data_IF_165408323894
#
_entry.id   IF_165408323894
#
_cell.length_a   1.000
_cell.length_b   1.000
_cell.length_c   1.000
_cell.angle_alpha   90.00
_cell.angle_beta   90.00
_cell.angle_gamma   90.00
#
_symmetry.space_group_name_H-M   'P 1'
#
loop_
_entity.id
_entity.type
_entity.pdbx_description
1 polymer ?
#
# COMPACT_ATOMS: atom_id res chain seq x y z
N UNK A 1 16.61 11.24 -10.46
CA UNK A 1 15.45 11.91 -9.47
C UNK A 1 16.26 12.81 -8.27
N UNK A 2 17.15 12.84 -7.72
CA UNK A 2 17.87 13.61 -6.76
C UNK A 2 17.16 13.56 -5.61
N UNK A 3 16.61 12.92 -5.54
CA UNK A 3 15.40 12.95 -3.77
C UNK A 3 16.46 12.65 -2.51
N UNK A 4 17.63 12.03 -3.02
CA UNK A 4 18.59 11.46 -2.15
C UNK A 4 20.00 11.72 -2.40
N UNK A 5 20.78 11.81 -1.17
CA UNK A 5 22.20 11.87 -0.99
C UNK A 5 22.80 10.86 -2.06
N UNK A 6 24.41 11.51 -2.60
CA UNK A 6 25.31 10.03 -2.96
C UNK A 6 25.05 9.57 -2.07
N UNK A 7 26.05 8.38 -2.08
CA UNK A 7 25.61 7.08 -1.44
C UNK A 7 24.37 6.19 -0.50
N UNK A 8 23.56 6.70 -1.17
CA UNK A 8 22.24 5.99 -1.05
C UNK A 8 21.99 5.16 -1.82
N UNK A 9 22.33 4.36 -2.83
CA UNK A 9 22.62 3.38 -3.49
C UNK A 9 23.69 2.25 -2.62
N UNK A 10 22.69 1.51 -2.80
CA UNK A 10 23.25 0.22 -1.90
C UNK A 10 23.89 0.55 -0.22
N UNK A 11 22.63 1.43 0.13
CA UNK A 11 22.39 1.41 1.66
C UNK A 11 21.77 0.91 2.30
N UNK A 12 21.12 0.43 3.09
CA UNK A 12 19.99 -0.25 4.24
C UNK A 12 19.15 1.12 4.98
N UNK A 13 19.22 2.14 4.39
CA UNK A 13 18.35 3.04 4.35
C UNK A 13 16.83 2.44 3.64
N UNK A 14 15.75 3.02 5.01
CA UNK A 14 14.61 2.39 4.16
C UNK A 14 13.51 3.45 3.20
N UNK A 15 12.92 3.44 2.32
CA UNK A 15 11.76 4.15 1.85
C UNK A 15 10.60 3.97 2.20
N UNK A 16 9.88 4.99 1.82
CA UNK A 16 8.55 5.49 1.99
C UNK A 16 7.29 5.44 0.90
N UNK A 17 6.04 5.54 1.05
CA UNK A 17 5.04 5.99 -0.05
C UNK A 17 6.06 7.34 -1.05
N UNK A 18 6.14 8.71 -0.26
CA UNK A 18 7.15 8.96 -1.70
C UNK A 18 7.74 8.72 -2.44
N UNK A 19 9.07 8.20 -1.90
CA UNK A 19 10.10 7.61 -2.63
C UNK A 19 9.64 6.62 -3.72
N UNK A 20 8.31 5.32 -3.24
CA UNK A 20 7.49 4.49 -4.05
C UNK A 20 6.94 5.20 -5.16
N UNK A 21 5.84 6.18 -4.98
CA UNK A 21 5.65 7.41 -6.34
C UNK A 21 6.68 7.54 -7.06
N UNK A 22 7.75 8.15 -6.50
CA UNK A 22 8.53 8.85 -7.62
C UNK A 22 9.38 7.82 -8.28
N UNK A 23 9.31 6.49 -7.82
CA UNK A 23 9.98 5.05 -8.75
C UNK A 23 9.32 4.98 -9.32
N UNK A 24 7.51 4.52 -9.04
CA UNK A 24 6.60 4.39 -10.45
C UNK A 24 6.81 5.05 -11.02
N UNK A 25 6.62 6.42 -11.08
CA UNK A 25 6.71 7.60 -12.42
C UNK A 25 8.21 7.44 -12.66
N UNK A 26 9.35 7.39 -12.54
CA UNK A 26 10.62 7.58 -12.96
C UNK A 26 10.70 5.81 -13.90
N UNK A 27 10.34 4.40 -13.58
CA UNK A 27 10.54 3.52 -14.12
C UNK A 27 9.12 3.06 -14.74
N UNK A 28 8.41 4.54 -15.18
CA UNK A 28 7.17 4.47 -16.01
C UNK A 28 6.25 3.55 -15.65
N UNK A 29 5.79 3.11 -14.36
CA UNK A 29 4.91 2.03 -13.96
C UNK A 29 3.68 3.04 -13.51
N UNK A 30 2.47 1.93 -12.99
CA UNK A 30 1.60 2.68 -12.44
C UNK A 30 1.47 3.85 -11.81
N UNK A 31 0.30 4.76 -11.92
CA UNK A 31 0.74 6.21 -11.42
C UNK A 31 0.19 5.70 -9.59
N UNK A 32 0.93 6.53 -8.96
CA UNK A 32 1.02 6.40 -7.50
C UNK A 32 0.35 7.48 -7.06
N UNK A 33 -1.11 7.39 -6.60
CA UNK A 33 -1.65 8.64 -5.71
C UNK A 33 -1.00 8.51 -4.46
N UNK A 34 -0.44 9.91 -3.99
CA UNK A 34 -0.24 10.01 -2.09
C UNK A 34 -1.56 10.24 -1.49
N UNK A 35 -1.76 9.67 -0.47
CA UNK A 35 -2.61 10.35 0.45
C UNK A 35 -2.34 10.00 2.05
N UNK A 36 -2.14 10.92 2.78
CA UNK A 36 -1.97 11.44 4.21
C UNK A 36 -3.01 11.62 4.83
N UNK A 37 -2.96 10.00 6.24
CA UNK A 37 -3.56 10.50 7.28
C UNK A 37 -3.33 10.23 8.99
N UNK A 38 -3.67 11.20 9.06
CA UNK A 38 -3.11 11.80 10.35
C UNK A 38 -2.97 10.77 11.62
N UNK A 39 -1.98 11.21 12.51
CA UNK A 39 -1.60 10.29 13.79
C UNK A 39 -3.49 10.02 14.37
N UNK A 40 -4.01 9.05 14.79
CA UNK A 40 -5.39 8.98 15.88
C UNK A 40 -6.31 8.75 15.37
N UNK A 41 -6.55 9.49 13.68
CA UNK A 41 -7.34 9.03 12.92
C UNK A 41 -8.05 7.90 12.30
N UNK A 42 -6.82 6.87 12.39
CA UNK A 42 -7.03 5.80 11.75
C UNK A 42 -7.47 5.43 10.52
N UNK A 43 -7.74 4.12 9.54
CA UNK A 43 -7.80 4.32 8.27
C UNK A 43 -9.34 4.33 8.61
N UNK A 44 -10.04 3.98 9.43
CA UNK A 44 -11.45 4.07 9.45
C UNK A 44 -12.19 5.23 8.21
N UNK A 45 -11.73 6.39 8.61
CA UNK A 45 -12.05 7.53 7.71
C UNK A 45 -11.90 7.23 6.12
N UNK A 46 -11.15 6.51 5.91
CA UNK A 46 -11.03 6.37 4.24
C UNK A 46 -11.33 4.82 3.74
N UNK A 47 -12.12 4.21 4.25
CA UNK A 47 -12.99 3.72 4.12
C UNK A 47 -13.24 3.16 2.34
N UNK A 48 -14.05 4.56 2.46
CA UNK A 48 -14.60 4.70 1.49
C UNK A 48 -14.18 5.42 0.47
N UNK A 49 -13.10 5.75 0.18
CA UNK A 49 -11.78 5.75 -0.61
C UNK A 49 -11.16 4.97 -1.10
N UNK A 50 -10.93 3.91 -0.07
CA UNK A 50 -10.74 2.72 -0.48
C UNK A 50 -11.23 1.54 -1.28
N UNK A 51 -12.67 1.79 -1.21
CA UNK A 51 -13.39 1.12 -1.93
C UNK A 51 -13.72 1.53 -3.01
N UNK A 52 -13.89 2.68 -3.24
CA UNK A 52 -14.29 3.38 -4.44
C UNK A 52 -12.83 3.51 -5.14
N UNK A 53 -11.58 3.06 -4.67
CA UNK A 53 -10.35 2.82 -5.76
C UNK A 53 -10.19 1.85 -5.78
N UNK A 54 -10.54 0.76 -5.21
CA UNK A 54 -10.44 -0.99 -5.92
C UNK A 54 -12.00 -1.52 -6.79
N UNK A 55 -12.54 -0.67 -6.48
CA UNK A 55 -14.31 -0.74 -7.23
C UNK A 55 -13.80 0.05 -8.29
N UNK A 56 -13.52 1.21 -8.97
CA UNK A 56 -12.81 1.84 -9.91
C UNK A 56 -11.23 0.97 -10.71
N UNK A 57 -11.29 -0.11 -10.02
CA UNK A 57 -10.06 -0.82 -10.99
C UNK A 57 -8.61 -0.70 -10.24
N UNK A 58 -8.27 0.25 -9.18
CA UNK A 58 -7.20 0.59 -8.53
C UNK A 58 -6.91 -0.72 -7.91
N UNK A 59 -5.16 -0.52 -8.22
CA UNK A 59 -4.28 -1.38 -8.01
C UNK A 59 -3.97 -1.88 -6.57
N UNK A 60 -2.75 -2.18 -6.28
CA UNK A 60 -2.86 -2.34 -4.48
C UNK A 60 -2.27 -1.20 -4.16
N UNK A 61 -2.33 -0.95 -2.45
CA UNK A 61 -2.17 0.44 -2.36
C UNK A 61 -0.85 0.00 -1.11
N UNK A 62 0.12 1.07 -1.70
CA UNK A 62 1.15 0.68 -0.37
C UNK A 62 0.64 1.43 0.69
N UNK A 63 1.22 0.80 2.41
CA UNK A 63 1.09 1.61 3.09
C UNK A 63 2.03 1.65 4.19
N UNK A 64 2.71 2.73 4.39
CA UNK A 64 3.89 3.12 5.65
C UNK A 64 3.20 4.12 6.42
N UNK A 65 3.64 3.45 7.79
CA UNK A 65 3.80 4.01 9.01
C UNK A 65 5.42 4.44 9.32
N UNK A 66 4.66 5.60 10.46
CA UNK A 66 6.14 6.09 10.82
C UNK A 66 6.30 5.41 12.55
N UNK A 67 5.52 5.14 13.34
CA UNK A 67 5.50 4.09 14.39
C UNK A 67 5.48 2.93 14.36
N UNK A 68 4.52 1.69 13.57
CA UNK A 68 5.32 0.47 13.43
C UNK A 68 6.48 -0.37 12.36
N UNK A 69 7.06 0.11 12.15
CA UNK A 69 7.84 -0.32 11.45
C UNK A 69 7.56 -0.86 10.23
N UNK A 70 6.35 -1.01 9.75
CA UNK A 70 6.03 -1.96 8.90
C UNK A 70 5.01 -1.59 7.49
N UNK A 71 5.91 -1.82 6.51
CA UNK A 71 5.05 -0.97 4.80
C UNK A 71 4.34 -2.42 4.81
N UNK A 72 3.27 -1.95 4.29
CA UNK A 72 2.29 -3.42 4.10
C UNK A 72 1.36 -3.02 2.74
N UNK A 73 1.18 -4.31 1.46
CA UNK A 73 -0.14 -3.37 0.86
C UNK A 73 -1.88 -4.29 1.21
N UNK A 74 -2.16 -3.17 1.03
CA UNK A 74 -3.67 -3.40 0.87
C UNK A 74 -4.00 -3.94 -0.58
N UNK A 75 -4.85 -4.52 -0.84
CA UNK A 75 -5.42 -5.51 -1.86
C UNK A 75 -6.89 -5.32 -2.01
N UNK A 76 -7.29 -4.88 -0.60
CA UNK A 76 -8.78 -4.89 -0.79
C UNK A 76 -9.53 -4.51 0.46
N UNK A 77 -10.77 -3.97 0.28
CA UNK A 77 -11.69 -3.79 1.64
C UNK A 77 -12.92 -4.58 2.18
N UNK A 78 -13.05 -4.61 2.66
CA UNK A 78 -14.63 -5.29 3.29
C UNK A 78 -15.07 -4.65 4.61
N UNK A 79 -16.10 -3.98 4.04
CA UNK A 79 -17.29 -3.61 4.92
C UNK A 79 -18.33 -4.54 5.70
N UNK A 80 -18.46 -4.93 6.87
CA UNK A 80 -19.74 -5.96 7.52
C UNK A 80 -21.00 -4.92 7.62
N UNK A 81 -21.81 -5.67 7.44
CA UNK A 81 -23.53 -5.42 7.78
C UNK A 81 -23.36 -4.24 9.84
N UNK A 82 -22.32 -4.41 10.46
CA UNK A 82 -22.41 -3.28 11.59
C UNK A 82 -21.12 -2.44 11.27
N UNK A 83 -20.34 -2.36 12.31
CA UNK A 83 -19.24 -1.73 12.76
C UNK A 83 -18.18 -1.81 12.24
N UNK A 84 -17.56 -3.49 11.70
CA UNK A 84 -17.24 -4.17 11.41
C UNK A 84 -16.13 -3.54 10.11
N UNK A 85 -14.51 -3.70 9.65
CA UNK A 85 -14.13 -3.30 8.74
C UNK A 85 -12.98 -4.25 8.98
N UNK A 86 -12.42 -4.70 7.62
CA UNK A 86 -11.82 -5.49 7.17
C UNK A 86 -10.99 -4.49 6.42
N UNK A 87 -9.78 -4.91 5.84
CA UNK A 87 -8.65 -4.92 5.01
C UNK A 87 -7.99 -6.14 4.44
N UNK A 88 -7.68 -6.68 3.14
CA UNK A 88 -6.98 -7.70 2.73
C UNK A 88 -5.35 -7.02 2.64
N UNK A 89 -4.81 -7.75 3.67
CA UNK A 89 -3.13 -7.24 4.01
C UNK A 89 -2.58 -8.06 3.35
N UNK A 90 -1.46 -7.75 2.29
CA UNK A 90 -0.02 -8.49 2.08
C UNK A 90 1.53 -7.74 2.97
N UNK A 91 1.99 -8.40 3.69
CA UNK A 91 2.76 -8.58 4.55
C UNK A 91 4.09 -8.57 3.61
N UNK A 92 4.81 -7.76 2.86
CA UNK A 92 6.49 -7.95 2.69
C UNK A 92 7.62 -8.74 3.79
N UNK A 93 7.10 -8.52 5.20
CA UNK A 93 8.36 -9.31 6.16
C UNK A 93 8.22 -10.73 6.15
N UNK A 94 8.01 -11.68 5.19
CA UNK A 94 8.20 -13.12 4.71
C UNK A 94 9.56 -13.06 4.51
N UNK A 95 10.03 -13.98 5.63
CA UNK A 95 11.59 -14.52 5.07
C UNK A 95 11.28 -15.76 4.80
N UNK A 96 12.17 -16.04 3.41
CA UNK A 96 12.61 -17.61 2.45
C UNK A 96 11.44 -17.65 1.50
N UNK A 97 11.69 -19.12 1.32
CA UNK A 97 10.75 -18.88 -0.05
C UNK A 97 9.50 -19.99 0.21
N UNK A 98 8.17 -19.36 -0.13
CA UNK A 98 6.95 -19.90 -0.07
C UNK A 98 6.65 -21.20 -0.96
N UNK A 99 5.81 -22.17 -0.62
CA UNK A 99 5.73 -23.34 -1.94
C UNK A 99 4.27 -22.95 -2.58
N UNK A 100 3.66 -22.57 -1.60
CA UNK A 100 1.87 -22.22 -2.43
C UNK A 100 1.80 -20.66 -1.80
N UNK A 101 0.68 -20.08 -2.40
CA UNK A 101 -0.06 -19.25 -2.09
C UNK A 101 -0.80 -19.74 -0.44
N UNK A 102 -1.23 -20.66 -0.13
CA UNK A 102 -1.56 -21.03 0.64
C UNK A 102 -0.80 -21.21 2.01
N UNK A 103 0.46 -21.47 1.63
CA UNK A 103 1.88 -21.48 2.66
C UNK A 103 1.69 -19.96 3.34
N UNK A 104 1.46 -18.94 2.73
CA UNK A 104 1.54 -17.71 2.91
C UNK A 104 -0.05 -17.12 3.59
N UNK A 105 -0.77 -17.59 3.29
CA UNK A 105 -2.06 -17.49 4.02
C UNK A 105 -1.92 -17.99 5.21
N UNK A 106 -1.93 -19.59 5.59
CA UNK A 106 -1.61 -20.31 6.74
C UNK A 106 -0.29 -19.44 7.61
N UNK A 107 0.53 -18.83 6.74
CA UNK A 107 1.56 -18.21 7.64
C UNK A 107 1.16 -16.80 7.99
N UNK A 108 -0.15 -16.27 7.83
CA UNK A 108 -0.91 -15.15 7.94
C UNK A 108 -0.19 -13.61 7.58
N UNK A 109 0.45 -13.67 6.25
CA UNK A 109 1.24 -12.94 5.42
C UNK A 109 0.32 -12.40 4.05
N UNK A 110 -0.27 -13.45 3.63
CA UNK A 110 -1.84 -12.77 2.75
C UNK A 110 -3.15 -12.82 3.87
N UNK A 111 -3.82 -12.23 3.89
CA UNK A 111 -5.15 -12.21 4.62
C UNK A 111 -6.10 -10.94 5.23
N UNK A 112 -7.03 -11.08 5.64
CA UNK A 112 -8.28 -10.15 6.13
C UNK A 112 -7.46 -9.93 7.49
N UNK A 113 -7.32 -8.64 7.90
CA UNK A 113 -7.40 -7.97 9.38
C UNK A 113 -8.74 -7.14 9.12
N UNK A 114 -8.70 -7.21 10.66
CA UNK A 114 -10.00 -5.86 10.63
C UNK A 114 -8.96 -4.90 11.26
N UNK A 115 -9.25 -3.60 10.47
CA UNK A 115 -8.74 -2.12 10.75
C UNK A 115 -8.25 -2.21 12.48
N UNK A 116 -8.95 -2.68 13.42
CA UNK A 116 -8.39 -1.43 14.75
C UNK A 116 -6.72 -2.77 14.80
N UNK A 117 -6.49 -4.02 14.40
CA UNK A 117 -5.31 -4.43 14.62
C UNK A 117 -4.58 -4.57 13.68
N UNK A 118 -5.03 -3.81 12.54
CA UNK A 118 -4.16 -3.68 10.98
C UNK A 118 -3.15 -2.50 11.08
N UNK A 119 -3.75 -1.59 12.10
CA UNK A 119 -3.17 0.14 11.99
C UNK A 119 -3.15 0.15 13.59
N UNK A 120 -1.82 0.50 13.62
CA UNK A 120 -1.39 1.69 15.01
C UNK A 120 -2.57 3.19 15.59
N UNK A 121 -3.28 3.11 16.19
CA UNK A 121 -3.76 4.32 16.30
C UNK A 121 -2.74 5.48 16.57
N UNK A 122 -1.75 5.50 17.35
CA UNK A 122 -0.42 6.32 17.19
C UNK A 122 0.09 6.57 16.37
N UNK A 123 0.30 6.16 15.17
CA UNK A 123 1.08 6.09 13.90
C UNK A 123 0.17 7.11 12.83
N UNK A 124 0.92 7.61 12.33
CA UNK A 124 0.27 8.21 11.27
C UNK A 124 0.40 7.17 9.66
N UNK A 125 0.10 7.48 9.07
CA UNK A 125 0.04 6.53 7.63
C UNK A 125 0.18 7.40 6.33
N UNK A 126 1.09 6.88 5.67
CA UNK A 126 0.74 7.24 4.32
C UNK A 126 0.34 6.38 3.29
N UNK A 127 -0.21 6.51 2.35
CA UNK A 127 -1.27 5.53 1.32
C UNK A 127 -0.09 6.11 -0.05
N UNK A 128 -0.27 4.91 -0.81
CA UNK A 128 0.29 4.99 -1.98
C UNK A 128 -0.42 4.04 -2.77
N UNK A 129 -1.49 4.68 -3.63
CA UNK A 129 -3.04 4.31 -4.20
C UNK A 129 -2.37 4.37 -5.83
N UNK A 130 -2.10 2.66 -6.08
CA UNK A 130 -1.72 2.81 -7.73
C UNK A 130 -2.81 2.43 -8.66
N UNK A 131 -2.92 3.13 -9.65
CA UNK A 131 -3.86 3.06 -10.74
C UNK A 131 -2.98 2.78 -12.30
N UNK A 132 -3.98 2.36 -12.88
CA UNK A 132 -3.25 2.37 -14.54
C UNK A 132 -3.47 4.04 -15.09
N UNK A 133 -2.59 3.89 -15.81
CA UNK A 133 -1.99 5.36 -16.28
C UNK A 133 -2.87 5.05 -17.78
N UNK A 134 -4.31 5.74 -18.13
CA UNK A 134 -4.97 5.73 -18.98
C UNK A 134 -4.28 6.59 -20.57
N UNK A 135 -3.35 7.74 -19.63
CA UNK A 135 -2.47 8.21 -20.61
C UNK A 135 -1.67 7.57 -21.94
N UNK A 136 -0.93 6.73 -21.60
CA UNK A 136 -0.14 5.62 -22.37
C UNK A 136 -0.93 4.70 -23.23
N UNK A 137 -2.16 4.41 -23.38
CA UNK A 137 -3.07 3.90 -24.67
C UNK A 137 -2.88 4.35 -25.70
N UNK A 138 -2.76 6.15 -25.73
CA UNK A 138 -3.08 6.84 -26.79
C UNK A 138 -1.99 6.93 -27.92
N UNK A 139 -1.24 6.33 -27.30
CA UNK A 139 0.34 7.25 -27.84
C UNK A 139 0.96 5.47 -28.66
N UNK A 140 0.47 4.33 -28.53
CA UNK A 140 0.76 2.87 -28.80
C UNK A 140 -0.15 2.01 -30.21
N UNK A 141 -1.03 3.20 -31.03
CA UNK A 141 -1.85 3.38 -32.50
C UNK A 141 -1.59 3.71 -33.61
N UNK A 142 -0.12 4.79 -33.40
CA UNK A 142 -0.14 5.66 -34.27
C UNK A 142 1.15 4.65 -34.93
#
# INVERSE_FOLDING_TARGET
MGDKPPGFRDSQNWIGCVEASLCLAYFGGPQGRLYHVPRGAGIRGELERLYSHFSGGGGPVMVGGDADAQSKALLGVCVGPGTEAYVLVLDPHYWGTPKSPSDLQAAGRVGWREISTAFDPNSFYNLCLTSHNSEKQQHGLD
#
